data_IF_166326022315
#
_entry.id   IF_166326022315
#
_cell.length_a   1.000
_cell.length_b   1.000
_cell.length_c   1.000
_cell.angle_alpha   90.00
_cell.angle_beta   90.00
_cell.angle_gamma   90.00
#
_symmetry.space_group_name_H-M   'P 1'
#
loop_
_entity.id
_entity.type
_entity.pdbx_description
1 polymer ?
#
# COMPACT_ATOMS: atom_id res chain seq x y z
N UNK A 1 -21.93 0.07 -7.88
CA UNK A 1 -21.80 0.31 -9.43
C UNK A 1 -22.95 1.30 -10.16
N UNK A 2 -23.93 1.37 -9.86
CA UNK A 2 -24.92 2.11 -10.55
C UNK A 2 -24.40 3.67 -10.68
N UNK A 3 -24.21 4.38 -9.59
CA UNK A 3 -23.66 5.75 -9.28
C UNK A 3 -22.61 6.14 -9.63
N UNK A 4 -21.81 5.26 -10.31
CA UNK A 4 -20.58 5.54 -10.41
C UNK A 4 -20.90 5.68 -12.16
N UNK A 5 -21.70 4.63 -12.73
CA UNK A 5 -22.22 4.53 -14.10
C UNK A 5 -22.94 6.11 -14.54
N UNK A 6 -23.56 6.26 -13.30
CA UNK A 6 -24.45 7.74 -14.15
C UNK A 6 -23.53 9.19 -13.49
N UNK A 7 -22.48 8.63 -12.75
CA UNK A 7 -21.80 9.57 -12.33
C UNK A 7 -21.16 10.24 -13.38
N UNK A 8 -20.39 8.67 -14.44
CA UNK A 8 -19.79 9.20 -16.03
C UNK A 8 -20.37 9.80 -16.68
N UNK A 9 -21.79 9.44 -16.75
CA UNK A 9 -22.53 9.86 -17.33
C UNK A 9 -22.94 11.55 -18.00
N UNK A 10 -22.72 12.13 -16.08
CA UNK A 10 -22.90 13.04 -16.42
C UNK A 10 -21.14 14.31 -15.73
N UNK A 11 -20.55 13.69 -15.91
CA UNK A 11 -19.45 14.02 -16.09
C UNK A 11 -18.24 13.80 -16.94
N UNK A 12 -18.04 15.13 -18.07
CA UNK A 12 -16.96 15.05 -19.17
C UNK A 12 -15.60 15.03 -18.45
N UNK A 13 -14.90 15.28 -17.07
CA UNK A 13 -13.93 15.31 -16.75
C UNK A 13 -13.47 13.96 -16.97
N UNK A 14 -11.81 13.53 -16.51
CA UNK A 14 -10.90 12.53 -16.09
C UNK A 14 -11.85 11.86 -15.22
N UNK A 15 -12.13 10.50 -15.25
CA UNK A 15 -12.53 9.06 -14.01
C UNK A 15 -11.48 8.89 -14.18
N UNK A 16 -10.42 8.79 -13.03
CA UNK A 16 -9.65 7.11 -12.35
C UNK A 16 -10.70 6.88 -11.29
N UNK A 17 -10.34 4.87 -11.91
CA UNK A 17 -10.79 4.21 -10.91
C UNK A 17 -9.46 3.48 -10.36
N UNK A 18 -9.49 4.02 -9.10
CA UNK A 18 -8.10 2.85 -8.13
C UNK A 18 -9.19 1.42 -7.68
N UNK A 19 -8.23 0.43 -8.04
CA UNK A 19 -8.27 -1.01 -7.57
C UNK A 19 -7.71 -1.83 -6.63
N UNK A 20 -7.68 -1.69 -5.35
CA UNK A 20 -6.76 -2.68 -4.56
C UNK A 20 -7.13 -4.04 -5.07
N UNK A 21 -6.03 -4.81 -5.35
CA UNK A 21 -5.81 -6.10 -5.62
C UNK A 21 -5.30 -7.27 -3.96
N UNK A 22 -5.95 -7.98 -3.86
CA UNK A 22 -6.03 -8.71 -2.79
C UNK A 22 -5.43 -10.03 -3.12
N UNK A 23 -4.42 -10.93 -2.97
CA UNK A 23 -4.32 -12.63 -3.26
C UNK A 23 -5.78 -13.18 -2.42
N UNK A 24 -6.13 -14.02 -3.49
CA UNK A 24 -7.22 -14.95 -3.24
C UNK A 24 -8.69 -13.97 -2.52
N UNK A 25 -8.86 -12.95 -2.51
CA UNK A 25 -10.32 -12.63 -2.58
C UNK A 25 -10.54 -11.94 -4.00
N UNK A 26 -9.69 -10.91 -4.45
CA UNK A 26 -10.05 -10.45 -5.86
C UNK A 26 -9.61 -10.58 -6.74
N UNK A 27 -7.96 -11.39 -7.01
CA UNK A 27 -6.98 -11.63 -7.95
C UNK A 27 -7.34 -13.17 -8.63
N UNK A 28 -8.59 -13.34 -8.52
CA UNK A 28 -8.74 -14.77 -9.31
C UNK A 28 -9.55 -14.47 -10.44
N UNK A 29 -9.10 -15.03 -11.52
CA UNK A 29 -9.83 -15.12 -12.66
C UNK A 29 -11.51 -14.68 -12.90
N UNK A 30 -12.38 -15.64 -11.93
CA UNK A 30 -13.86 -14.86 -12.15
C UNK A 30 -14.06 -13.59 -11.72
N UNK A 31 -13.24 -13.34 -10.30
CA UNK A 31 -13.40 -11.76 -9.61
C UNK A 31 -12.79 -10.62 -10.55
N UNK A 32 -12.00 -11.09 -12.06
CA UNK A 32 -11.17 -10.06 -12.51
C UNK A 32 -11.89 -10.15 -13.68
N UNK A 33 -12.66 -10.94 -14.45
CA UNK A 33 -13.70 -11.02 -15.42
C UNK A 33 -14.92 -10.19 -14.36
N UNK A 34 -15.59 -10.96 -13.48
CA UNK A 34 -16.44 -9.76 -13.25
C UNK A 34 -16.14 -8.26 -12.67
N UNK A 35 -14.87 -7.63 -12.55
CA UNK A 35 -14.38 -6.36 -12.40
C UNK A 35 -14.39 -5.54 -13.47
N UNK A 36 -13.74 -6.41 -14.61
CA UNK A 36 -13.65 -6.13 -15.85
C UNK A 36 -15.05 -5.36 -16.36
N UNK A 37 -16.08 -6.68 -16.47
CA UNK A 37 -17.64 -5.94 -17.17
C UNK A 37 -18.04 -4.89 -16.24
N UNK A 38 -17.87 -4.77 -14.80
CA UNK A 38 -18.12 -3.41 -14.22
C UNK A 38 -17.44 -1.88 -14.77
N UNK A 39 -15.79 -2.34 -14.97
CA UNK A 39 -14.97 -1.62 -15.38
C UNK A 39 -15.56 -0.62 -17.31
N UNK A 40 -16.08 -2.00 -17.93
CA UNK A 40 -16.36 -1.22 -19.30
C UNK A 40 -17.75 -0.82 -18.89
N UNK A 41 -18.86 -0.92 -17.90
CA UNK A 41 -20.09 -0.23 -17.82
C UNK A 41 -19.74 1.54 -17.21
N UNK A 42 -18.63 1.42 -16.74
CA UNK A 42 -17.94 2.75 -16.12
C UNK A 42 -17.32 3.49 -17.06
N UNK A 43 -16.35 3.04 -18.06
CA UNK A 43 -15.87 3.78 -18.91
C UNK A 43 -15.15 4.73 -18.45
N UNK A 44 -14.09 4.33 -17.07
CA UNK A 44 -12.60 4.98 -16.73
C UNK A 44 -11.81 5.35 -17.87
N UNK A 45 -11.11 6.80 -17.50
CA UNK A 45 -9.84 6.77 -18.46
C UNK A 45 -8.82 6.08 -17.70
N UNK A 46 -8.77 6.07 -16.99
CA UNK A 46 -7.60 5.32 -16.15
C UNK A 46 -7.73 4.30 -15.13
N UNK A 47 -7.07 3.04 -14.87
CA UNK A 47 -7.53 1.95 -13.94
C UNK A 47 -5.92 2.04 -13.32
N UNK A 48 -6.47 2.33 -11.78
CA UNK A 48 -4.68 2.22 -11.12
C UNK A 48 -4.92 0.96 -10.04
N UNK A 49 -4.13 0.17 -10.95
CA UNK A 49 -4.13 -1.15 -9.67
C UNK A 49 -3.05 -1.05 -8.67
N UNK A 50 -3.66 -0.83 -7.45
CA UNK A 50 -3.09 -0.65 -6.09
C UNK A 50 -2.60 -1.90 -5.23
N UNK A 51 -1.58 -2.53 -4.61
CA UNK A 51 -1.23 -3.69 -4.41
C UNK A 51 -1.02 -2.94 -2.68
N UNK A 52 -1.51 -4.18 -1.82
CA UNK A 52 -1.14 -4.31 -0.38
C UNK A 52 0.13 -4.25 0.14
N UNK A 53 1.45 -3.27 -0.43
CA UNK A 53 2.18 -3.16 0.02
C UNK A 53 2.89 -2.99 1.43
N UNK A 54 2.37 -1.89 2.06
CA UNK A 54 2.51 -1.25 3.49
C UNK A 54 1.74 -2.12 3.79
N UNK A 55 2.20 -2.58 5.84
CA UNK A 55 1.23 -3.52 6.41
C UNK A 55 -0.41 -3.21 6.68
N UNK A 56 -0.85 -4.57 6.28
CA UNK A 56 -1.74 -4.42 6.11
C UNK A 56 -2.67 -4.58 7.84
N UNK A 57 -3.65 -4.30 8.40
CA UNK A 57 -4.46 -4.30 10.00
C UNK A 57 -4.72 -5.51 9.71
N UNK A 58 -5.22 -6.98 8.81
CA UNK A 58 -5.09 -7.50 8.73
C UNK A 58 -3.98 -8.53 8.44
N UNK A 59 -3.71 -9.85 8.99
CA UNK A 59 -2.88 -10.57 8.42
C UNK A 59 -2.45 -11.54 7.39
N UNK A 60 -3.75 -11.71 7.21
CA UNK A 60 -4.58 -12.23 5.60
C UNK A 60 -4.26 -11.67 4.24
N UNK A 61 -4.07 -10.12 4.52
CA UNK A 61 -4.12 -9.74 3.23
C UNK A 61 -2.49 -9.71 2.56
N UNK A 62 -2.21 -10.36 1.51
CA UNK A 62 -1.26 -10.11 0.65
C UNK A 62 -1.64 -9.63 -0.75
N UNK A 63 -0.11 -9.29 -1.20
CA UNK A 63 -0.78 -8.62 -2.54
C UNK A 63 -0.88 -10.04 -3.64
N UNK A 64 -1.20 -10.08 -4.49
CA UNK A 64 -1.14 -10.97 -5.79
C UNK A 64 -0.07 -11.44 -5.99
N UNK A 65 0.33 -12.31 -6.56
CA UNK A 65 1.59 -13.17 -7.43
C UNK A 65 1.86 -12.20 -8.83
N UNK A 66 2.89 -12.56 -9.23
CA UNK A 66 2.96 -11.83 -10.46
C UNK A 66 2.16 -12.24 -11.63
N UNK A 67 2.04 -13.51 -11.82
CA UNK A 67 0.63 -14.36 -12.51
C UNK A 67 -0.64 -13.71 -12.49
N UNK A 68 -0.91 -13.07 -11.16
CA UNK A 68 -2.04 -12.82 -10.87
C UNK A 68 -2.41 -11.13 -11.15
N UNK A 69 -1.04 -10.48 -11.19
CA UNK A 69 -1.01 -9.16 -11.68
C UNK A 69 -0.57 -8.98 -12.97
N UNK A 70 -0.43 -9.80 -13.75
CA UNK A 70 -0.38 -9.76 -15.12
C UNK A 70 -1.63 -10.42 -15.65
N UNK A 71 -2.39 -11.14 -15.07
CA UNK A 71 -3.92 -11.75 -15.67
C UNK A 71 -4.50 -10.32 -15.39
N UNK A 72 -4.20 -9.80 -14.31
CA UNK A 72 -5.49 -8.42 -13.88
C UNK A 72 -5.30 -7.26 -14.97
N UNK A 73 -3.50 -7.01 -15.34
CA UNK A 73 -3.87 -6.05 -16.10
C UNK A 73 -4.19 -6.46 -17.68
N UNK A 74 -3.78 -7.56 -18.18
CA UNK A 74 -4.73 -8.29 -19.36
C UNK A 74 -6.34 -8.04 -19.51
N UNK A 75 -6.91 -8.44 -18.43
CA UNK A 75 -8.47 -8.09 -18.48
C UNK A 75 -9.28 -6.72 -17.95
N UNK A 76 -8.14 -6.74 -17.27
CA UNK A 76 -8.64 -4.69 -17.29
C UNK A 76 -8.53 -3.86 -18.28
N UNK A 77 -7.34 -4.13 -19.50
CA UNK A 77 -7.18 -4.15 -20.36
C UNK A 77 -6.10 -2.59 -20.48
N UNK A 78 -6.06 -2.02 -21.61
CA UNK A 78 -4.97 -0.84 -22.04
C UNK A 78 -5.09 0.57 -21.32
N UNK A 79 -6.00 0.32 -20.53
CA UNK A 79 -5.90 1.77 -19.53
C UNK A 79 -5.89 1.09 -17.72
N UNK A 80 -5.69 0.04 -17.73
CA UNK A 80 -4.84 -0.51 -16.28
C UNK A 80 -3.50 0.41 -16.34
N UNK A 81 -3.26 0.30 -15.09
CA UNK A 81 -1.79 0.78 -14.57
C UNK A 81 -1.38 0.43 -13.21
N UNK A 82 -0.35 -0.59 -13.18
CA UNK A 82 0.09 -1.22 -12.01
C UNK A 82 1.06 0.32 -11.20
N UNK A 83 -0.01 1.04 -9.96
CA UNK A 83 1.00 1.98 -9.25
C UNK A 83 1.74 1.44 -8.40
N UNK A 84 2.61 1.79 -8.39
CA UNK A 84 3.64 1.22 -7.03
C UNK A 84 2.72 3.10 -6.28
N UNK A 85 2.58 2.58 -5.03
CA UNK A 85 2.42 3.56 -4.09
C UNK A 85 3.57 4.75 -4.36
N UNK A 86 3.25 5.36 -5.07
CA UNK A 86 4.40 6.70 -5.43
C UNK A 86 3.93 7.93 -4.06
N UNK A 87 4.70 8.57 -3.27
CA UNK A 87 4.83 10.13 -2.95
C UNK A 87 3.36 10.64 -3.06
N UNK A 88 2.86 9.69 -1.96
CA UNK A 88 1.82 10.38 -1.84
C UNK A 88 1.82 11.95 -1.04
N UNK A 89 1.40 13.07 -0.93
CA UNK A 89 1.28 14.25 -0.94
C UNK A 89 1.24 14.88 0.48
N UNK A 90 1.51 14.60 1.04
CA UNK A 90 1.14 14.92 2.92
C UNK A 90 0.93 16.45 2.85
N UNK A 91 0.10 16.79 2.97
CA UNK A 91 -0.28 18.14 3.72
C UNK A 91 0.35 18.65 4.91
N UNK A 92 1.71 18.87 4.75
CA UNK A 92 2.76 19.21 6.30
C UNK A 92 2.62 21.08 6.18
N UNK A 93 1.75 21.59 5.82
CA UNK A 93 1.75 23.09 6.20
C UNK A 93 0.95 23.86 7.83
N UNK A 94 0.89 22.57 8.30
CA UNK A 94 0.80 22.82 10.12
C UNK A 94 1.88 22.13 10.74
N UNK A 95 2.97 21.49 10.33
CA UNK A 95 3.99 21.20 11.02
C UNK A 95 5.16 21.85 11.45
N UNK A 96 5.20 21.90 12.67
CA UNK A 96 6.28 22.96 12.95
C UNK A 96 7.54 22.58 13.08
N UNK A 97 7.73 21.14 12.89
CA UNK A 97 9.21 20.91 13.26
C UNK A 97 9.38 19.18 12.46
N UNK A 98 10.28 18.55 12.15
CA UNK A 98 9.80 17.11 11.46
C UNK A 98 9.77 16.17 12.77
N UNK A 99 9.53 16.39 13.56
CA UNK A 99 8.99 15.06 14.50
C UNK A 99 7.65 14.97 14.07
N UNK A 100 7.02 16.16 14.50
CA UNK A 100 5.28 16.30 14.05
C UNK A 100 5.30 15.84 12.97
N UNK A 101 5.86 16.78 11.84
CA UNK A 101 5.62 15.83 10.31
C UNK A 101 5.96 14.36 10.08
N UNK A 102 6.49 13.70 11.28
CA UNK A 102 7.29 12.30 11.01
C UNK A 102 5.44 11.75 11.67
N UNK A 103 5.29 12.07 12.59
CA UNK A 103 4.22 11.31 13.84
C UNK A 103 3.14 11.33 12.97
N UNK A 104 2.96 12.67 12.17
CA UNK A 104 1.45 12.65 11.36
C UNK A 104 1.46 11.85 10.27
N UNK A 105 2.72 11.80 9.51
CA UNK A 105 2.56 10.05 8.62
C UNK A 105 1.91 9.30 9.08
N UNK A 106 3.34 8.73 9.99
CA UNK A 106 3.24 7.38 10.06
C UNK A 106 2.02 6.87 11.24
N UNK A 107 1.09 7.99 12.04
CA UNK A 107 -0.17 7.83 12.41
C UNK A 107 -0.74 6.88 11.25
N UNK A 108 -0.96 7.48 10.58
CA UNK A 108 -2.47 7.52 9.29
C UNK A 108 -1.79 6.19 8.36
N UNK A 109 -0.38 6.28 8.34
CA UNK A 109 -0.20 5.24 6.72
C UNK A 109 1.66 4.18 7.31
N UNK A 110 1.07 3.63 7.77
CA UNK A 110 3.15 2.96 7.59
C UNK A 110 3.43 2.85 6.33
N UNK A 111 4.83 3.74 6.29
CA UNK A 111 5.90 3.93 4.84
C UNK A 111 7.01 3.44 5.47
N UNK A 112 7.93 2.86 3.82
CA UNK A 112 9.14 3.22 3.97
C UNK A 112 9.81 4.25 4.55
N UNK A 113 11.25 3.83 5.23
CA UNK A 113 11.92 5.33 5.15
C UNK A 113 12.42 6.13 4.08
N UNK A 114 13.06 5.41 3.26
CA UNK A 114 13.02 6.20 1.97
C UNK A 114 12.38 6.76 1.60
N UNK A 115 10.69 6.34 1.52
CA UNK A 115 9.75 7.49 1.10
C UNK A 115 9.23 8.14 1.84
N UNK A 116 9.59 8.05 3.20
CA UNK A 116 9.32 9.21 3.98
C UNK A 116 10.82 10.26 4.10
N UNK A 117 11.62 9.85 3.95
CA UNK A 117 12.97 11.13 3.56
C UNK A 117 12.69 11.75 1.94
N UNK A 118 12.30 11.01 1.15
CA UNK A 118 10.97 11.91 -0.44
C UNK A 118 10.52 12.55 0.06
N UNK A 119 9.72 12.03 0.81
CA UNK A 119 7.94 13.38 1.40
C UNK A 119 8.42 14.37 2.53
N UNK A 120 9.63 14.10 3.30
CA UNK A 120 10.13 15.14 3.80
C UNK A 120 10.99 16.31 3.03
N UNK A 121 11.21 16.14 1.77
CA UNK A 121 12.54 16.70 1.20
C UNK A 121 12.53 18.49 1.49
N UNK A 122 11.79 18.96 2.50
CA UNK A 122 12.18 20.04 3.37
C UNK A 122 12.96 20.07 4.20
N UNK A 123 13.52 18.70 5.19
CA UNK A 123 14.29 18.56 5.89
C UNK A 123 15.22 17.55 5.27
N UNK A 124 16.70 17.46 6.10
CA UNK A 124 17.59 16.74 5.72
C UNK A 124 17.31 15.55 5.97
N UNK A 125 17.86 14.24 4.93
CA UNK A 125 17.60 12.66 5.10
C UNK A 125 18.16 12.13 6.87
N UNK A 126 19.38 13.20 7.44
CA UNK A 126 19.86 13.00 8.66
C UNK A 126 18.68 13.15 9.55
N UNK A 127 18.16 14.67 9.95
CA UNK A 127 17.14 14.91 10.69
C UNK A 127 15.39 13.91 10.46
N UNK A 128 15.53 13.60 9.18
CA UNK A 128 14.38 12.63 9.29
C UNK A 128 14.94 11.05 9.95
N UNK A 129 16.13 11.00 9.86
CA UNK A 129 16.36 9.54 10.37
C UNK A 129 16.42 9.66 12.46
N UNK A 130 16.94 11.07 12.53
CA UNK A 130 17.12 11.23 13.95
C UNK A 130 15.73 11.51 14.59
N UNK A 131 15.18 11.95 14.01
CA UNK A 131 13.24 12.37 14.14
C UNK A 131 12.73 10.69 14.32
N UNK A 132 12.95 9.51 13.75
CA UNK A 132 12.83 8.02 13.61
C UNK A 132 13.23 7.76 14.72
N UNK A 133 14.69 7.94 14.97
CA UNK A 133 15.20 7.08 15.99
C UNK A 133 14.94 7.60 17.59
N UNK A 134 14.24 8.48 17.75
CA UNK A 134 14.15 9.15 18.65
C UNK A 134 12.69 8.95 18.76
N UNK A 135 11.78 8.75 17.96
CA UNK A 135 10.53 8.24 18.05
C UNK A 135 10.72 6.82 18.78
N UNK A 136 11.33 6.07 18.06
CA UNK A 136 11.30 4.39 17.69
C UNK A 136 11.86 4.29 19.43
N UNK A 137 13.24 4.75 19.98
CA UNK A 137 13.64 5.12 21.62
C UNK A 137 12.50 5.51 22.43
N UNK A 138 11.63 6.17 22.06
CA UNK A 138 10.61 6.78 22.86
C UNK A 138 9.31 6.29 23.01
N UNK A 139 9.71 5.12 22.05
CA UNK A 139 8.10 4.31 22.24
C UNK A 139 6.78 4.40 21.24
N UNK A 140 6.98 5.72 20.38
CA UNK A 140 6.38 6.76 19.82
C UNK A 140 6.16 5.90 18.33
N UNK A 141 7.14 5.19 18.03
CA UNK A 141 7.05 4.77 16.40
C UNK A 141 7.97 3.23 16.44
N UNK A 142 7.58 2.27 16.05
CA UNK A 142 8.18 0.89 15.43
C UNK A 142 8.38 0.77 14.42
N UNK A 143 9.24 -0.08 13.73
CA UNK A 143 9.10 -0.68 12.55
C UNK A 143 8.50 -2.41 12.05
N UNK A 144 8.21 -2.03 11.62
CA UNK A 144 7.33 -3.65 10.63
C UNK A 144 7.83 -4.16 9.69
N UNK A 145 8.10 -5.37 9.65
CA UNK A 145 9.06 -6.01 8.39
C UNK A 145 7.93 -6.87 7.15
N UNK A 146 7.76 -6.23 6.83
CA UNK A 146 6.80 -7.03 5.53
C UNK A 146 7.33 -7.43 3.80
N UNK A 147 7.25 -8.41 3.66
CA UNK A 147 7.41 -8.75 2.01
C UNK A 147 9.03 -8.10 2.12
N UNK A 148 9.72 -8.44 2.86
CA UNK A 148 11.28 -7.93 2.80
C UNK A 148 11.51 -6.83 3.28
N UNK A 149 10.68 -5.71 3.07
CA UNK A 149 11.10 -4.48 3.27
C UNK A 149 10.17 -3.95 4.86
N UNK A 150 11.23 -2.28 5.41
CA UNK A 150 10.90 -2.05 6.29
C UNK A 150 9.94 -1.11 6.43
N UNK A 151 9.42 -0.96 7.30
CA UNK A 151 7.87 -0.01 7.39
C UNK A 151 7.94 0.61 8.83
N UNK A 152 8.08 1.66 8.86
CA UNK A 152 7.74 2.47 10.12
C UNK A 152 6.30 2.94 10.09
N UNK A 153 5.60 2.90 11.70
CA UNK A 153 4.56 3.18 12.12
C UNK A 153 4.60 3.89 12.84
N UNK A 154 3.10 4.00 14.03
CA UNK A 154 3.10 4.82 14.94
C UNK A 154 2.96 3.25 16.40
N UNK A 155 3.86 3.37 17.38
CA UNK A 155 3.39 2.17 18.25
C UNK A 155 2.03 1.71 18.24
N UNK A 156 1.20 2.69 18.72
CA UNK A 156 -0.26 2.18 18.64
C UNK A 156 -1.14 2.12 17.90
N UNK A 157 -0.11 1.68 16.30
CA UNK A 157 -1.15 1.28 15.15
C UNK A 157 -1.03 -0.09 15.21
N UNK A 158 -2.38 -1.08 15.48
CA UNK A 158 -2.61 -2.23 15.27
C UNK A 158 -2.69 -2.82 13.65
N UNK A 159 -1.72 -3.66 13.46
CA UNK A 159 -1.68 -4.10 12.02
C UNK A 159 -0.98 -5.66 12.59
N UNK A 160 -1.98 -6.48 11.58
CA UNK A 160 -1.46 -7.79 11.69
C UNK A 160 -0.11 -8.08 11.93
N UNK A 161 0.50 -9.10 13.31
CA UNK A 161 1.34 -9.51 13.12
C UNK A 161 1.93 -10.78 12.27
N UNK A 162 2.90 -10.84 10.88
CA UNK A 162 3.11 -11.91 9.99
C UNK A 162 3.68 -12.68 10.99
N UNK A 163 3.07 -13.60 10.84
CA UNK A 163 4.29 -14.87 11.85
C UNK A 163 5.15 -15.18 10.60
N UNK A 164 6.25 -14.89 11.08
CA UNK A 164 7.96 -15.59 10.47
C UNK A 164 7.73 -16.58 10.81
N UNK A 165 7.30 -17.80 10.00
CA UNK A 165 7.37 -19.27 9.75
C UNK A 165 8.69 -19.14 9.41
N UNK A 166 9.48 -19.56 10.62
CA UNK A 166 10.69 -19.82 11.17
C UNK A 166 11.25 -21.34 10.12
N UNK A 167 11.93 -21.33 9.07
CA UNK A 167 12.10 -22.82 7.65
C UNK A 167 12.65 -23.58 9.08
N UNK A 168 11.55 -24.69 9.20
CA UNK A 168 11.82 -25.94 9.90
C UNK A 168 13.00 -26.33 9.90
N UNK A 169 13.72 -26.93 10.51
CA UNK A 169 15.04 -27.56 10.89
C UNK A 169 14.23 -28.99 10.59
N UNK A 170 14.55 -29.66 9.56
CA UNK A 170 14.28 -31.27 9.11
C UNK A 170 15.61 -31.32 9.75
N UNK A 171 16.06 -31.96 10.90
CA UNK A 171 17.07 -33.47 11.16
C UNK A 171 16.41 -34.53 10.43
N UNK A 172 17.21 -34.59 9.80
CA UNK A 172 17.23 -36.13 8.60
C UNK A 172 17.95 -36.93 10.09
N UNK A 173 17.12 -37.95 10.86
CA UNK A 173 17.70 -38.76 11.90
C UNK A 173 17.71 -39.62 11.17
N UNK A 174 19.29 -40.47 10.93
CA UNK A 174 19.72 -41.36 10.26
C UNK A 174 19.14 -42.98 11.07
N UNK A 175 18.66 -43.64 10.73
CA UNK A 175 18.20 -45.39 10.66
C UNK A 175 18.68 -45.60 9.37
#
# INVERSE_FOLDING_TARGET
>A
VGGLVAFRAAYDGKLWLEVMLVQGLNDTEPALQELAAVVERIHPDEIHISLPIRPPAEPWVKPPDEDALMRATALLGGVARVIHPAEGVFDLSGCANVVDAVVGIITRHPILEDDLVRTLAQWTPAQVREALAGLEAGGAARVVVRYGRRFWTAAAARFGEAQSKAPGNRRRGCR
#
